data_IF_914183537203
#
_entry.id   IF_914183537203
#
_cell.length_a   1.000
_cell.length_b   1.000
_cell.length_c   1.000
_cell.angle_alpha   90.00
_cell.angle_beta   90.00
_cell.angle_gamma   90.00
#
_symmetry.space_group_name_H-M   'P 1'
#
loop_
_entity.id
_entity.type
_entity.pdbx_description
1 polymer ?
#
# COMPACT_ATOMS: atom_id res chain seq x y z
N UNK A 1 5.14 -16.42 19.34
CA UNK A 1 6.14 -16.18 18.91
C UNK A 1 7.40 -16.95 19.44
N UNK A 2 8.36 -17.61 17.84
CA UNK A 2 9.66 -18.92 18.32
C UNK A 2 10.49 -18.10 18.07
N UNK A 3 12.07 -17.88 18.47
CA UNK A 3 13.12 -17.76 17.97
C UNK A 3 14.01 -18.69 18.22
N UNK A 4 14.90 -18.48 17.26
CA UNK A 4 16.42 -19.80 17.20
C UNK A 4 17.39 -19.07 16.89
N UNK A 5 18.42 -18.91 17.72
CA UNK A 5 19.67 -18.03 17.36
C UNK A 5 20.89 -19.38 17.78
N UNK A 6 21.98 -18.88 16.49
CA UNK A 6 22.79 -19.81 16.42
C UNK A 6 24.40 -19.36 15.86
N UNK A 7 25.32 -19.41 17.15
CA UNK A 7 26.59 -18.52 17.09
C UNK A 7 27.35 -19.35 16.02
N UNK A 8 27.65 -18.98 14.41
CA UNK A 8 28.27 -19.67 13.37
C UNK A 8 30.10 -19.15 13.61
N UNK A 9 30.32 -18.97 13.98
CA UNK A 9 31.69 -18.52 14.16
C UNK A 9 31.97 -17.68 15.36
N UNK A 10 33.14 -16.64 15.99
CA UNK A 10 32.87 -15.85 16.67
C UNK A 10 32.46 -14.77 16.43
N UNK A 11 32.18 -13.97 15.55
CA UNK A 11 32.42 -13.11 14.92
C UNK A 11 30.87 -12.97 13.99
N UNK A 12 30.32 -14.21 13.91
CA UNK A 12 29.12 -13.93 13.28
C UNK A 12 27.33 -15.21 14.26
N UNK A 13 26.42 -14.68 13.97
CA UNK A 13 25.41 -14.81 14.52
C UNK A 13 24.37 -15.07 13.64
N UNK A 14 23.28 -16.29 13.31
CA UNK A 14 22.37 -16.15 12.69
C UNK A 14 21.09 -16.66 13.82
N UNK A 15 19.69 -15.87 13.42
CA UNK A 15 18.67 -16.05 14.07
C UNK A 15 17.77 -16.08 12.81
N UNK A 16 16.50 -17.07 13.35
CA UNK A 16 15.31 -17.25 12.99
C UNK A 16 14.39 -17.02 13.65
N UNK A 17 13.27 -16.22 13.51
CA UNK A 17 12.07 -16.12 13.55
C UNK A 17 10.90 -16.42 13.77
N UNK A 18 9.75 -16.96 14.21
CA UNK A 18 8.51 -16.72 13.71
C UNK A 18 7.67 -16.03 14.55
N UNK A 19 7.37 -14.89 13.57
CA UNK A 19 6.31 -13.85 14.69
C UNK A 19 4.99 -13.70 13.94
N UNK A 20 3.57 -14.23 14.96
CA UNK A 20 2.27 -14.28 14.29
C UNK A 20 1.86 -13.40 15.30
N UNK A 21 0.73 -12.41 15.01
CA UNK A 21 -0.10 -11.77 15.89
C UNK A 21 -1.28 -11.90 15.08
N UNK A 22 -2.21 -11.65 15.90
CA UNK A 22 -3.79 -11.47 15.82
C UNK A 22 -4.38 -10.08 16.20
N UNK A 23 -5.28 -9.28 15.65
CA UNK A 23 -5.85 -8.65 16.58
C UNK A 23 -7.42 -8.46 16.17
N UNK A 24 -7.83 -8.45 17.25
CA UNK A 24 -9.44 -8.44 17.38
C UNK A 24 -9.84 -7.25 18.02
N UNK A 25 -11.50 -6.48 17.31
CA UNK A 25 -11.83 -5.30 17.68
C UNK A 25 -10.98 -4.05 17.31
N UNK A 26 -10.50 -4.43 16.38
CA UNK A 26 -9.65 -3.41 15.79
C UNK A 26 -10.64 -1.76 15.58
N UNK A 27 -10.58 -0.63 15.37
CA UNK A 27 -11.33 0.30 14.96
C UNK A 27 -11.42 0.23 12.90
N UNK A 28 -12.26 0.11 12.47
CA UNK A 28 -13.01 0.37 11.43
C UNK A 28 -13.88 1.12 11.74
N UNK A 29 -14.31 2.02 10.25
CA UNK A 29 -14.94 2.70 10.13
C UNK A 29 -16.63 1.92 9.11
N UNK A 30 -17.68 2.54 9.47
CA UNK A 30 -18.23 2.04 8.41
C UNK A 30 -20.22 2.68 8.38
N UNK A 31 -20.49 2.86 7.08
CA UNK A 31 -21.54 3.21 7.63
C UNK A 31 -23.00 3.40 8.07
N UNK A 32 -23.22 4.15 9.47
CA UNK A 32 -24.17 4.25 10.29
C UNK A 32 -25.48 4.01 9.97
N UNK A 33 -25.88 4.53 8.57
CA UNK A 33 -26.76 4.77 8.38
C UNK A 33 -26.89 4.68 6.38
N UNK A 34 -26.66 3.49 6.35
CA UNK A 34 -26.30 2.92 4.95
C UNK A 34 -27.35 2.77 4.04
N UNK A 35 -27.40 3.29 2.75
CA UNK A 35 -28.64 3.95 1.82
C UNK A 35 -28.88 1.72 1.69
N UNK A 36 -30.36 1.65 1.48
CA UNK A 36 -31.25 0.56 0.90
C UNK A 36 -30.89 0.57 -0.31
N UNK A 37 -29.74 -0.81 -0.54
CA UNK A 37 -30.40 -0.74 -2.37
C UNK A 37 -31.26 -0.95 -2.63
N UNK A 38 -31.89 -2.38 -2.67
CA UNK A 38 -32.76 -2.57 -3.22
C UNK A 38 -34.28 -1.62 -2.98
N UNK A 39 -34.30 -0.44 -2.28
CA UNK A 39 -35.16 0.32 -2.12
C UNK A 39 -34.90 1.67 -3.15
N UNK A 40 -33.88 1.68 -3.03
CA UNK A 40 -33.22 2.97 -4.52
C UNK A 40 -33.52 2.27 -5.58
N UNK A 41 -33.19 0.95 -6.29
CA UNK A 41 -33.11 0.21 -6.74
C UNK A 41 -35.29 0.20 -7.61
N UNK A 42 -35.52 0.20 -6.41
CA UNK A 42 -37.33 0.25 -7.31
C UNK A 42 -37.26 1.88 -7.47
N UNK A 43 -37.06 2.53 -7.00
CA UNK A 43 -36.84 3.69 -7.21
C UNK A 43 -35.89 4.56 -8.32
N UNK A 44 -35.33 3.64 -8.94
CA UNK A 44 -34.44 4.02 -10.10
C UNK A 44 -35.13 4.03 -11.23
N UNK A 45 -36.44 3.20 -11.91
CA UNK A 45 -36.92 3.74 -13.07
C UNK A 45 -38.03 4.59 -13.04
N UNK A 46 -37.27 5.85 -14.38
CA UNK A 46 -37.86 7.17 -14.64
C UNK A 46 -39.24 6.97 -14.76
N UNK A 47 -40.07 8.07 -14.46
CA UNK A 47 -41.41 8.52 -14.61
C UNK A 47 -41.86 8.31 -15.90
N UNK A 48 -42.62 7.19 -16.53
CA UNK A 48 -43.32 6.81 -18.16
C UNK A 48 -42.46 6.18 -18.37
N UNK A 49 -41.52 5.24 -17.74
CA UNK A 49 -41.12 3.92 -18.07
C UNK A 49 -41.61 2.74 -17.24
N UNK A 50 -41.99 1.54 -17.70
CA UNK A 50 -42.78 0.68 -17.37
C UNK A 50 -41.60 -0.18 -16.11
N UNK A 51 -43.10 -0.17 -14.97
CA UNK A 51 -42.27 -0.58 -14.01
C UNK A 51 -42.07 0.62 -12.85
N UNK A 52 -42.22 1.56 -13.24
CA UNK A 52 -41.79 2.86 -12.34
C UNK A 52 -43.11 3.37 -11.38
N UNK A 53 -42.42 3.35 -10.17
CA UNK A 53 -43.36 4.27 -9.20
C UNK A 53 -43.35 5.42 -8.88
N UNK A 54 -42.58 6.22 -9.51
CA UNK A 54 -42.49 8.07 -9.54
C UNK A 54 -43.76 8.56 -9.78
N UNK A 55 -43.81 9.90 -9.15
CA UNK A 55 -44.40 11.07 -9.73
C UNK A 55 -44.10 11.79 -11.11
N UNK A 56 -44.34 11.75 -11.45
CA UNK A 56 -44.13 13.33 -12.37
C UNK A 56 -43.26 14.23 -12.23
N UNK A 57 -41.95 14.17 -12.48
CA UNK A 57 -40.75 15.90 -11.80
C UNK A 57 -40.00 14.91 -10.96
N UNK A 58 -40.30 13.51 -10.89
CA UNK A 58 -39.39 13.20 -9.21
C UNK A 58 -37.91 12.35 -9.88
N UNK A 59 -36.84 13.25 -9.76
CA UNK A 59 -35.44 12.13 -9.83
C UNK A 59 -35.73 10.98 -9.51
N UNK A 60 -35.23 9.92 -10.18
CA UNK A 60 -34.84 8.40 -10.04
C UNK A 60 -33.79 8.60 -8.99
N UNK A 61 -33.82 7.46 -8.07
CA UNK A 61 -32.59 7.03 -7.11
C UNK A 61 -31.49 6.34 -8.06
N UNK A 62 -30.57 6.39 -7.63
CA UNK A 62 -29.01 6.28 -8.32
C UNK A 62 -27.91 6.38 -7.31
N UNK A 63 -26.58 6.50 -7.80
CA UNK A 63 -25.75 6.52 -7.25
C UNK A 63 -25.37 7.75 -6.66
N UNK A 64 -25.14 8.46 -5.00
CA UNK A 64 -25.23 9.59 -4.46
C UNK A 64 -26.71 10.18 -4.50
N UNK A 65 -27.56 9.69 -4.75
CA UNK A 65 -28.62 10.08 -4.86
C UNK A 65 -29.43 9.59 -3.77
N UNK A 66 -29.26 8.75 -2.57
CA UNK A 66 -29.88 7.68 -1.71
C UNK A 66 -30.93 8.82 -0.67
N UNK A 67 -29.92 10.46 -0.42
CA UNK A 67 -30.68 11.67 -0.03
C UNK A 67 -32.04 11.79 0.27
N UNK A 68 -32.15 11.43 -1.57
CA UNK A 68 -33.32 12.92 -2.13
C UNK A 68 -34.91 12.05 -1.26
N UNK A 69 -35.46 12.93 -1.60
CA UNK A 69 -37.02 12.44 -1.29
C UNK A 69 -37.67 12.39 -2.75
N UNK A 70 -38.26 11.02 -2.49
CA UNK A 70 -39.14 10.21 -3.70
C UNK A 70 -40.79 10.48 -3.51
N UNK A 71 -41.12 11.28 -4.35
CA UNK A 71 -42.29 11.15 -4.23
C UNK A 71 -42.99 10.29 -5.42
N UNK A 72 -43.85 9.47 -4.96
CA UNK A 72 -44.68 8.26 -5.49
C UNK A 72 -45.73 8.78 -6.33
N UNK A 73 -46.27 7.71 -7.23
CA UNK A 73 -47.42 8.31 -8.55
C UNK A 73 -48.74 8.23 -7.63
N UNK A 74 -48.78 7.74 -6.22
CA UNK A 74 -49.57 7.22 -5.47
C UNK A 74 -50.03 8.46 -4.40
N UNK A 75 -48.66 9.50 -4.46
CA UNK A 75 -48.92 10.29 -3.87
C UNK A 75 -48.11 10.64 -2.58
N UNK A 76 -47.30 9.37 -2.10
CA UNK A 76 -46.64 9.47 -0.92
C UNK A 76 -45.63 9.90 -1.18
N UNK A 77 -44.70 9.93 0.32
CA UNK A 77 -43.39 10.53 -0.25
C UNK A 77 -42.68 9.68 0.46
N UNK A 78 -41.17 8.94 0.02
CA UNK A 78 -40.32 8.07 0.67
C UNK A 78 -39.37 9.20 1.14
N UNK A 79 -38.38 10.06 1.86
CA UNK A 79 -37.63 10.52 2.56
C UNK A 79 -36.22 10.00 2.75
N UNK A 80 -35.58 9.64 1.28
CA UNK A 80 -34.47 8.83 1.12
C UNK A 80 -34.54 7.76 1.50
N UNK A 81 -33.28 6.65 1.45
CA UNK A 81 -32.90 5.25 1.07
C UNK A 81 -32.54 4.90 2.08
N UNK A 82 -31.40 5.83 2.86
CA UNK A 82 -31.05 5.90 3.97
C UNK A 82 -31.66 5.24 5.62
N UNK A 83 -31.02 4.72 6.30
CA UNK A 83 -31.51 4.04 7.55
C UNK A 83 -30.62 3.75 8.41
N UNK A 84 -30.70 3.64 9.87
CA UNK A 84 -31.77 4.06 10.62
C UNK A 84 -31.71 5.69 11.08
N UNK A 85 -31.22 6.61 10.35
CA UNK A 85 -31.14 7.86 11.53
C UNK A 85 -32.10 9.15 10.81
N UNK A 86 -32.38 8.43 9.94
CA UNK A 86 -33.78 9.48 9.23
C UNK A 86 -33.28 10.16 7.90
N UNK A 87 -34.48 10.92 7.76
CA UNK A 87 -33.91 11.79 6.74
C UNK A 87 -33.11 13.15 6.59
N UNK A 88 -32.69 13.50 7.57
CA UNK A 88 -32.71 14.96 8.50
C UNK A 88 -30.47 14.62 8.09
N UNK A 89 -30.02 13.23 8.15
CA UNK A 89 -28.65 12.80 7.98
C UNK A 89 -28.62 12.55 6.63
N UNK A 90 -27.24 13.15 6.71
CA UNK A 90 -26.32 12.48 4.99
C UNK A 90 -25.39 11.29 5.15
N UNK A 91 -24.79 10.73 4.84
CA UNK A 91 -23.79 9.46 5.04
C UNK A 91 -23.33 10.27 6.60
N UNK A 92 -23.16 8.87 7.46
CA UNK A 92 -22.96 9.25 8.94
C UNK A 92 -22.30 8.07 9.19
N UNK A 93 -21.28 7.86 9.44
CA UNK A 93 -20.40 7.15 9.66
C UNK A 93 -19.64 6.46 11.15
N UNK A 94 -20.06 5.39 11.86
CA UNK A 94 -19.74 4.74 12.58
C UNK A 94 -17.65 4.52 13.22
N UNK A 95 -17.00 4.94 13.71
CA UNK A 95 -16.06 4.36 14.11
C UNK A 95 -16.26 3.20 15.28
N UNK A 96 -16.19 1.71 14.83
CA UNK A 96 -16.25 0.99 15.36
C UNK A 96 -15.25 -0.25 15.85
N UNK A 97 -14.95 -0.61 17.02
CA UNK A 97 -13.74 -1.59 17.43
C UNK A 97 -14.32 -3.22 16.38
N UNK A 98 -14.10 -3.01 15.77
CA UNK A 98 -15.12 -4.51 15.20
C UNK A 98 -14.16 -4.96 13.84
N UNK A 99 -13.20 -4.67 13.74
CA UNK A 99 -12.66 -5.32 12.49
C UNK A 99 -11.43 -6.22 12.77
N UNK A 100 -10.87 -7.05 12.31
CA UNK A 100 -10.16 -7.99 12.84
C UNK A 100 -8.69 -8.03 11.76
N UNK A 101 -7.83 -8.66 12.13
CA UNK A 101 -5.94 -8.99 11.37
C UNK A 101 -5.49 -10.03 11.81
N UNK A 102 -4.24 -10.16 11.08
CA UNK A 102 -4.19 -11.96 11.36
C UNK A 102 -2.81 -11.51 10.22
N UNK A 103 -1.37 -11.03 11.05
CA UNK A 103 -0.27 -11.16 10.21
C UNK A 103 0.67 -12.44 10.80
N UNK A 104 1.57 -12.92 10.10
CA UNK A 104 2.42 -13.54 9.79
C UNK A 104 3.94 -13.65 9.55
N UNK A 105 4.62 -13.86 9.89
CA UNK A 105 5.74 -13.55 9.38
C UNK A 105 7.68 -14.60 9.56
N UNK A 106 8.32 -15.24 8.88
CA UNK A 106 9.27 -15.68 9.15
C UNK A 106 10.20 -14.53 9.17
N UNK A 107 11.50 -14.23 9.38
CA UNK A 107 12.50 -13.30 9.95
C UNK A 107 13.61 -13.99 10.25
N UNK A 108 14.36 -14.07 9.45
CA UNK A 108 16.10 -14.21 9.24
C UNK A 108 17.26 -13.12 9.14
N UNK A 109 18.06 -13.35 10.29
CA UNK A 109 18.71 -12.12 10.02
C UNK A 109 20.21 -12.91 10.50
N UNK A 110 21.12 -12.30 9.62
CA UNK A 110 22.90 -12.79 9.62
C UNK A 110 23.73 -11.79 10.08
N UNK A 111 24.35 -11.34 11.28
CA UNK A 111 25.13 -10.43 11.37
C UNK A 111 26.20 -10.96 11.72
N UNK A 112 26.93 -10.18 11.12
CA UNK A 112 28.85 -10.28 11.00
C UNK A 112 29.42 -9.51 11.79
N UNK A 113 30.45 -9.45 12.64
CA UNK A 113 31.03 -8.15 13.36
C UNK A 113 32.66 -8.78 13.00
N UNK A 114 33.57 -8.68 12.13
CA UNK A 114 35.01 -8.97 11.53
C UNK A 114 35.87 -7.60 11.26
N UNK A 115 37.13 -8.39 11.61
CA UNK A 115 37.86 -7.04 11.66
C UNK A 115 37.89 -6.36 10.19
N UNK A 116 37.65 -5.29 9.52
CA UNK A 116 37.55 -4.58 8.62
C UNK A 116 36.19 -5.39 7.14
N UNK A 117 35.35 -5.95 8.47
CA UNK A 117 34.19 -5.73 7.62
C UNK A 117 33.07 -6.13 8.68
N UNK A 118 31.76 -5.51 8.66
CA UNK A 118 30.58 -5.76 8.99
C UNK A 118 29.39 -5.72 8.38
N UNK A 119 29.06 -6.59 8.74
CA UNK A 119 27.19 -6.81 8.09
C UNK A 119 26.17 -7.63 8.83
N UNK A 120 25.00 -7.06 8.02
CA UNK A 120 23.83 -7.63 8.75
C UNK A 120 23.01 -7.70 7.58
N UNK A 121 22.40 -8.95 7.28
CA UNK A 121 21.11 -9.52 6.65
C UNK A 121 20.55 -10.04 6.73
N UNK A 122 19.06 -8.99 6.45
CA UNK A 122 17.82 -9.39 7.42
C UNK A 122 16.66 -9.63 6.25
N UNK A 123 16.38 -10.91 6.09
CA UNK A 123 15.31 -11.26 5.14
C UNK A 123 13.71 -11.32 6.17
N UNK A 124 12.53 -10.89 5.35
CA UNK A 124 11.31 -10.84 6.04
C UNK A 124 10.91 -11.47 5.38
N UNK A 125 10.31 -12.58 5.09
CA UNK A 125 9.01 -13.11 4.52
C UNK A 125 7.33 -13.37 5.40
N UNK A 126 6.74 -12.16 4.80
CA UNK A 126 5.22 -12.40 5.62
C UNK A 126 4.02 -12.37 4.96
N UNK A 127 2.83 -12.51 5.60
CA UNK A 127 1.44 -12.20 5.25
C UNK A 127 0.49 -11.77 6.37
N UNK A 128 -0.02 -10.38 6.16
CA UNK A 128 -1.03 -9.52 6.33
C UNK A 128 -2.32 -9.59 6.15
N UNK A 129 -3.00 -9.81 6.69
CA UNK A 129 -4.57 -9.93 5.98
C UNK A 129 -5.59 -9.02 7.24
N UNK A 130 -6.59 -8.35 6.52
CA UNK A 130 -7.22 -7.01 7.38
C UNK A 130 -8.55 -7.16 7.08
N UNK A 131 -9.59 -6.65 7.85
CA UNK A 131 -10.77 -5.87 7.40
C UNK A 131 -10.74 -4.61 6.92
N UNK A 132 -9.93 -4.27 7.77
CA UNK A 132 -9.77 -2.60 7.56
C UNK A 132 -8.03 -2.45 7.53
N UNK A 133 -7.19 -2.04 6.64
CA UNK A 133 -5.82 -1.57 7.17
C UNK A 133 -5.56 0.15 8.01
N UNK A 134 -6.62 0.77 7.59
CA UNK A 134 -6.73 2.06 8.56
C UNK A 134 -8.32 2.39 9.02
N UNK A 135 -8.91 3.60 9.82
CA UNK A 135 -10.08 3.88 9.29
C UNK A 135 -10.66 4.66 8.27
N UNK A 136 -9.76 4.61 7.01
CA UNK A 136 -9.84 5.25 6.15
C UNK A 136 -9.89 4.13 4.90
N UNK A 137 -10.59 3.02 5.17
CA UNK A 137 -10.60 1.88 4.88
C UNK A 137 -11.95 1.29 5.03
N UNK A 138 -12.90 1.35 4.74
CA UNK A 138 -14.42 1.22 4.84
C UNK A 138 -14.78 0.03 4.95
N UNK A 139 -15.90 -0.36 6.17
CA UNK A 139 -16.51 -1.64 5.80
C UNK A 139 -17.59 -1.75 5.71
N UNK A 140 -18.18 -2.54 5.06
CA UNK A 140 -19.64 -3.05 4.37
C UNK A 140 -20.65 -3.16 5.94
N UNK A 141 -21.09 -2.50 5.99
CA UNK A 141 -22.16 -2.61 6.99
C UNK A 141 -22.83 -3.13 7.23
N UNK A 142 -23.80 -4.01 6.02
CA UNK A 142 -24.46 -5.69 6.15
C UNK A 142 -23.91 -7.07 6.17
N UNK A 143 -21.69 -6.49 5.73
CA UNK A 143 -21.20 -8.11 6.08
C UNK A 143 -19.56 -7.36 5.94
N UNK A 144 -19.40 -7.31 7.44
CA UNK A 144 -17.90 -6.91 7.60
C UNK A 144 -17.22 -7.84 7.33
N UNK A 145 -17.55 -9.16 7.15
CA UNK A 145 -16.63 -10.43 6.39
C UNK A 145 -15.86 -10.06 5.18
N UNK A 146 -16.85 -9.88 4.22
CA UNK A 146 -16.68 -9.44 3.20
C UNK A 146 -15.76 -8.36 2.79
N UNK A 147 -14.52 -7.37 3.61
CA UNK A 147 -14.05 -6.53 3.32
C UNK A 147 -12.50 -7.39 3.61
N UNK A 148 -12.47 -8.50 3.95
CA UNK A 148 -11.21 -9.14 4.19
C UNK A 148 -10.78 -9.09 3.37
N UNK A 149 -9.37 -8.51 3.36
CA UNK A 149 -8.61 -8.60 1.96
C UNK A 149 -6.88 -8.65 2.55
N UNK A 150 -5.58 -8.48 1.40
CA UNK A 150 -4.42 -8.22 1.89
C UNK A 150 -4.43 -7.02 2.65
N UNK A 151 -3.94 -6.59 3.47
CA UNK A 151 -3.30 -4.88 4.50
C UNK A 151 -2.68 -4.36 3.19
N UNK A 152 -2.86 -3.06 3.18
CA UNK A 152 -2.78 -1.96 2.68
C UNK A 152 -0.81 -2.34 2.81
N UNK A 153 -0.69 -2.28 3.91
CA UNK A 153 0.61 -2.07 4.07
C UNK A 153 1.65 -3.56 4.15
N UNK A 154 1.08 -4.73 3.44
CA UNK A 154 1.65 -6.28 3.54
C UNK A 154 2.47 -6.10 2.36
N UNK A 155 3.86 -6.70 2.97
CA UNK A 155 5.16 -6.72 1.85
C UNK A 155 5.68 -8.26 2.29
N UNK A 156 5.28 -9.48 0.73
CA UNK A 156 5.54 -10.46 1.08
C UNK A 156 6.67 -10.95 1.43
N UNK A 157 8.02 -9.91 0.64
CA UNK A 157 9.39 -10.28 0.60
C UNK A 157 9.84 -9.17 1.33
N UNK A 158 10.86 -9.06 2.33
CA UNK A 158 11.68 -7.48 2.70
C UNK A 158 12.97 -8.26 2.94
N UNK A 159 13.76 -7.86 1.66
CA UNK A 159 15.53 -8.08 2.16
C UNK A 159 16.03 -6.48 2.16
N UNK A 160 16.89 -6.52 3.47
CA UNK A 160 17.65 -6.03 3.21
C UNK A 160 19.00 -6.12 4.80
N UNK A 161 20.09 -5.86 3.62
CA UNK A 161 21.40 -5.86 3.62
C UNK A 161 22.24 -4.15 4.01
N UNK A 162 22.76 -3.94 4.85
CA UNK A 162 23.73 -3.19 5.76
C UNK A 162 25.08 -3.38 5.97
N UNK A 163 25.85 -3.00 5.20
CA UNK A 163 27.48 -3.83 5.15
C UNK A 163 28.15 -2.24 5.33
N UNK A 164 29.35 -2.35 5.93
CA UNK A 164 30.13 -1.91 5.71
C UNK A 164 32.01 -2.65 6.03
N UNK A 165 32.58 -1.80 4.53
CA UNK A 165 33.92 -2.86 4.73
C UNK A 165 35.03 -1.74 4.41
N UNK A 166 35.79 -2.20 4.82
CA UNK A 166 37.40 -1.49 4.93
C UNK A 166 37.81 -1.76 3.45
N UNK A 167 38.18 -1.02 2.81
CA UNK A 167 39.02 -1.23 1.53
C UNK A 167 40.45 -1.29 1.79
N UNK A 168 40.80 -2.09 1.07
CA UNK A 168 42.29 -2.68 1.04
C UNK A 168 43.06 -2.00 -0.03
N UNK A 169 43.00 -0.59 -0.20
CA UNK A 169 43.70 -0.03 -1.00
C UNK A 169 45.18 0.68 -1.32
N UNK A 170 45.48 0.29 0.34
CA UNK A 170 46.89 0.32 0.58
C UNK A 170 47.63 -0.94 0.10
N UNK A 171 46.99 -1.86 0.33
CA UNK A 171 47.81 -3.01 -0.62
C UNK A 171 47.92 -3.18 -1.49
N UNK A 172 47.42 -2.43 -2.69
CA UNK A 172 47.60 -2.01 -4.07
C UNK A 172 48.51 -1.66 -4.86
N UNK A 173 49.01 -0.58 -3.80
CA UNK A 173 50.16 0.42 -4.22
C UNK A 173 50.88 0.44 -3.09
N UNK A 174 52.15 0.16 -2.38
CA UNK A 174 53.27 0.60 -1.37
C UNK A 174 53.83 2.16 -1.70
N UNK A 175 53.73 2.82 -2.92
CA UNK A 175 53.70 4.05 -3.23
C UNK A 175 53.46 5.34 -2.78
N UNK A 176 52.12 4.92 -2.97
CA UNK A 176 50.98 6.06 -2.65
C UNK A 176 49.88 5.80 -1.03
N UNK A 177 50.52 4.97 -0.22
CA UNK A 177 49.75 4.23 0.93
C UNK A 177 49.77 5.60 1.72
N UNK A 178 49.80 7.18 1.57
CA UNK A 178 48.82 8.12 2.75
C UNK A 178 47.44 8.28 1.89
N UNK A 179 47.81 8.24 0.57
CA UNK A 179 46.79 8.03 -0.21
C UNK A 179 45.66 7.43 -0.20
N UNK A 180 45.98 5.55 -0.35
CA UNK A 180 45.18 4.45 -0.38
C UNK A 180 44.48 4.22 0.98
N UNK A 181 45.51 4.67 2.08
CA UNK A 181 44.53 4.41 3.13
C UNK A 181 43.44 4.78 4.04
N UNK A 182 42.77 3.90 4.66
CA UNK A 182 42.07 5.24 5.04
C UNK A 182 40.21 5.12 4.68
N UNK A 183 39.92 4.27 3.53
CA UNK A 183 38.89 4.24 2.57
C UNK A 183 38.18 2.93 3.72
N UNK A 184 36.88 3.20 3.44
CA UNK A 184 35.46 2.30 3.91
C UNK A 184 34.16 2.63 3.02
N UNK A 185 34.16 1.76 2.41
CA UNK A 185 32.42 1.39 1.83
C UNK A 185 31.89 0.80 2.83
N UNK A 186 30.49 1.79 2.75
CA UNK A 186 29.39 1.47 3.46
C UNK A 186 27.71 1.31 2.68
N UNK A 187 26.82 0.88 3.12
CA UNK A 187 25.48 1.09 2.04
C UNK A 187 24.39 -0.29 3.15
N UNK A 188 23.17 0.66 1.78
CA UNK A 188 22.39 -0.30 2.47
C UNK A 188 21.46 -0.83 0.97
N UNK A 189 21.96 -1.88 0.68
CA UNK A 189 20.53 -2.72 -0.31
C UNK A 189 19.20 -3.20 0.32
N UNK A 190 17.82 -2.48 -0.19
CA UNK A 190 16.96 -3.08 -0.15
C UNK A 190 16.55 -3.77 -1.32
N UNK A 191 15.73 -5.11 -1.01
CA UNK A 191 14.59 -5.34 -2.17
C UNK A 191 13.33 -5.89 -1.48
N UNK A 192 12.73 -5.67 -2.22
CA UNK A 192 11.29 -5.94 -2.00
C UNK A 192 10.06 -6.50 -2.93
N UNK A 193 9.12 -7.20 -2.48
CA UNK A 193 7.62 -7.29 -3.34
C UNK A 193 7.05 -5.61 -3.11
N UNK A 194 6.22 -5.70 -4.09
CA UNK A 194 5.47 -4.11 -4.04
C UNK A 194 4.14 -4.35 -3.21
N UNK A 195 3.77 -3.27 -2.49
CA UNK A 195 2.53 -3.02 -1.76
C UNK A 195 1.65 -3.60 -2.48
N UNK A 196 0.28 -4.19 -2.06
CA UNK A 196 -1.10 -4.79 -2.66
C UNK A 196 -1.89 -3.18 -3.38
N UNK A 197 -1.76 -3.56 -4.82
CA UNK A 197 -2.48 -2.81 -5.47
C UNK A 197 -4.09 -2.77 -4.57
N UNK A 198 -4.89 -1.54 -4.23
CA UNK A 198 -6.03 -1.12 -3.78
C UNK A 198 -7.12 -0.94 -5.32
N UNK A 199 -7.67 -1.74 -5.35
CA UNK A 199 -8.42 -1.94 -6.21
C UNK A 199 -10.08 -1.19 -5.43
N UNK A 200 -10.56 -0.16 -5.85
CA UNK A 200 -12.10 0.95 -5.90
C UNK A 200 -12.46 0.93 -7.11
N UNK A 201 -13.93 1.64 -6.97
CA UNK A 201 -15.15 2.05 -7.34
C UNK A 201 -15.80 3.33 -6.49
N UNK A 202 -14.92 4.48 -6.85
CA UNK A 202 -15.47 5.73 -6.53
C UNK A 202 -16.86 6.02 -7.20
N UNK A 203 -17.81 5.48 -7.75
CA UNK A 203 -19.12 5.48 -8.44
C UNK A 203 -20.10 5.52 -7.23
N UNK A 204 -20.54 4.89 -5.98
CA UNK A 204 -21.40 4.11 -5.21
C UNK A 204 -22.70 3.48 -5.83
N UNK A 205 -21.90 2.55 -7.09
CA UNK A 205 -22.91 1.89 -7.97
C UNK A 205 -23.44 0.55 -7.09
N UNK A 206 -22.78 0.58 -5.60
CA UNK A 206 -23.94 -0.77 -4.68
C UNK A 206 -24.85 -0.06 -4.06
N UNK A 207 -25.21 1.33 -4.24
CA UNK A 207 -26.48 2.06 -3.70
C UNK A 207 -26.52 2.09 -2.19
N UNK A 208 -25.58 1.83 -1.59
CA UNK A 208 -25.08 2.13 -0.32
C UNK A 208 -24.73 3.47 0.33
N UNK A 209 -24.27 4.42 -0.65
CA UNK A 209 -24.37 5.87 0.30
C UNK A 209 -23.05 5.45 0.86
N UNK A 210 -21.98 5.10 0.53
CA UNK A 210 -20.84 5.05 1.16
C UNK A 210 -19.47 6.03 1.10
N UNK A 211 -20.63 7.34 0.92
CA UNK A 211 -19.69 8.36 0.46
C UNK A 211 -18.65 8.77 1.27
N UNK A 212 -17.64 9.36 0.76
CA UNK A 212 -16.30 10.22 1.51
C UNK A 212 -17.14 11.17 2.51
N UNK A 213 -16.32 11.52 3.87
CA UNK A 213 -17.08 11.95 4.48
C UNK A 213 -15.62 12.82 5.07
N UNK A 214 -14.63 12.61 5.26
CA UNK A 214 -13.11 13.19 5.57
C UNK A 214 -13.07 12.01 7.21
N UNK A 215 -13.66 11.57 6.98
CA UNK A 215 -13.41 10.53 7.96
C UNK A 215 -12.84 8.69 7.37
N UNK A 216 -13.68 8.59 6.43
CA UNK A 216 -13.48 7.63 5.29
C UNK A 216 -12.96 8.29 4.10
N UNK A 217 -12.10 8.12 2.97
CA UNK A 217 -11.53 8.31 2.21
C UNK A 217 -11.80 8.22 0.86
N UNK A 218 -12.95 7.13 0.71
CA UNK A 218 -12.86 6.39 -0.58
C UNK A 218 -14.72 5.53 -0.16
N UNK A 219 -15.30 5.23 -1.52
CA UNK A 219 -16.60 4.86 -1.57
C UNK A 219 -16.30 2.87 -1.08
N UNK A 220 -16.81 2.27 -0.74
CA UNK A 220 -16.93 0.74 -0.10
C UNK A 220 -16.74 0.42 -1.25
N UNK A 221 -17.08 0.99 -2.41
CA UNK A 221 -17.51 -0.24 -3.86
C UNK A 221 -15.71 -0.91 -4.24
N UNK A 222 -16.08 -1.72 -5.13
CA UNK A 222 -15.03 -2.44 -5.56
C UNK A 222 -15.08 -2.63 -7.41
N UNK A 223 -14.61 -3.23 -7.66
CA UNK A 223 -14.90 -3.19 -9.45
C UNK A 223 -15.36 -4.81 -9.25
N UNK A 224 -15.84 -5.46 -10.23
CA UNK A 224 -16.44 -6.74 -10.40
C UNK A 224 -15.06 -7.56 -11.18
N UNK A 225 -14.76 -8.47 -10.78
CA UNK A 225 -13.94 -9.39 -10.96
C UNK A 225 -13.89 -10.64 -12.14
N UNK A 226 -14.01 -10.31 -14.11
CA UNK A 226 -14.40 -10.90 -14.76
C UNK A 226 -13.88 -12.48 -14.97
N UNK A 227 -13.05 -12.78 -14.27
CA UNK A 227 -12.14 -14.31 -14.25
C UNK A 227 -11.27 -14.03 -15.46
N UNK A 228 -11.06 -13.08 -16.21
CA UNK A 228 -9.51 -13.22 -16.72
C UNK A 228 -8.45 -12.79 -15.88
N UNK A 229 -7.05 -13.57 -16.85
CA UNK A 229 -6.00 -13.24 -15.96
C UNK A 229 -5.57 -12.38 -15.88
N UNK A 230 -5.26 -11.67 -14.94
CA UNK A 230 -4.27 -9.92 -14.46
C UNK A 230 -3.08 -10.17 -15.67
N UNK A 231 -2.27 -10.90 -15.98
CA UNK A 231 -1.52 -10.56 -16.59
C UNK A 231 -0.40 -9.23 -16.52
N UNK A 232 0.39 -10.12 -15.35
CA UNK A 232 0.90 -9.03 -14.45
C UNK A 232 2.23 -8.51 -15.65
N UNK A 233 2.60 -7.23 -16.16
CA UNK A 233 3.28 -6.17 -16.45
C UNK A 233 4.29 -6.18 -15.82
N UNK A 234 6.02 -6.82 -15.88
CA UNK A 234 6.65 -6.97 -15.04
C UNK A 234 7.89 -5.24 -15.38
N UNK A 235 7.42 -4.69 -16.75
CA UNK A 235 7.89 -3.45 -17.31
C UNK A 235 7.21 -2.46 -17.31
N UNK A 236 7.05 -1.32 -16.03
CA UNK A 236 6.24 -0.11 -16.24
C UNK A 236 6.54 0.72 -17.22
N UNK A 237 7.48 0.42 -17.82
CA UNK A 237 8.30 1.66 -18.72
C UNK A 237 7.65 1.30 -20.58
N UNK A 238 7.20 0.41 -20.73
CA UNK A 238 6.74 0.24 -22.06
C UNK A 238 5.43 0.18 -22.80
N UNK A 239 5.04 1.35 -21.54
CA UNK A 239 3.78 2.04 -21.87
C UNK A 239 2.67 1.40 -22.13
N UNK A 240 2.64 0.37 -21.16
CA UNK A 240 1.65 -0.82 -21.19
C UNK A 240 0.93 -0.81 -20.06
N UNK A 241 -0.50 -1.23 -19.71
CA UNK A 241 -0.87 -1.56 -18.05
C UNK A 241 -0.03 -2.52 -17.35
N UNK A 242 -0.07 -2.33 -15.88
CA UNK A 242 0.45 -3.08 -15.06
C UNK A 242 0.23 -4.55 -14.72
N UNK A 243 -1.49 -4.26 -14.77
CA UNK A 243 -2.04 -5.59 -14.86
C UNK A 243 -3.02 -5.43 -16.14
N UNK A 244 -3.81 -6.55 -16.49
CA UNK A 244 -4.64 -6.99 -17.51
C UNK A 244 -6.46 -5.46 -16.91
N UNK A 245 -6.53 -4.12 -17.65
CA UNK A 245 -7.63 -3.60 -17.35
C UNK A 245 -9.20 -4.25 -16.97
N UNK A 246 -9.42 -5.05 -18.25
CA UNK A 246 -10.14 -6.20 -18.76
C UNK A 246 -10.50 -7.60 -17.90
N UNK A 247 -9.93 -7.81 -16.55
CA UNK A 247 -9.78 -8.53 -15.64
C UNK A 247 -10.71 -7.56 -15.06
N UNK A 248 -11.30 -6.37 -14.67
CA UNK A 248 -12.25 -6.02 -13.87
C UNK A 248 -13.41 -5.13 -14.64
N UNK A 249 -14.69 -4.78 -13.82
CA UNK A 249 -15.41 -4.27 -14.71
C UNK A 249 -16.19 -3.50 -13.92
N UNK A 250 -17.06 -2.30 -13.73
CA UNK A 250 -17.88 -1.56 -13.41
C UNK A 250 -18.54 -2.69 -12.14
N UNK A 251 -18.82 -2.36 -11.38
CA UNK A 251 -20.17 -3.33 -10.41
C UNK A 251 -21.41 -3.43 -11.09
N UNK A 252 -21.76 -4.13 -10.60
CA UNK A 252 -23.85 -3.59 -10.96
C UNK A 252 -24.31 -3.37 -10.24
N UNK A 253 -25.37 -2.64 -10.71
CA UNK A 253 -25.85 -1.64 -9.93
C UNK A 253 -26.65 -1.54 -9.04
N UNK A 254 -26.66 -1.69 -7.24
CA UNK A 254 -26.89 -2.23 -6.27
C UNK A 254 -26.44 -3.14 -5.58
N UNK A 255 -25.53 -3.56 -5.85
CA UNK A 255 -24.38 -4.50 -5.68
C UNK A 255 -23.45 -3.96 -5.22
N UNK A 256 -22.40 -4.44 -4.20
CA UNK A 256 -20.71 -4.64 -4.10
C UNK A 256 -20.19 -5.37 -5.39
N UNK A 257 -19.23 -4.70 -5.62
CA UNK A 257 -18.18 -5.30 -6.48
C UNK A 257 -17.63 -7.10 -6.23
N UNK A 258 -17.51 -7.78 -7.00
CA UNK A 258 -17.22 -9.02 -6.50
C UNK A 258 -15.14 -9.16 -6.30
N UNK A 259 -14.90 -8.14 -6.71
CA UNK A 259 -13.22 -8.24 -6.45
C UNK A 259 -12.96 -7.71 -5.22
N UNK A 260 -11.90 -8.37 -4.50
CA UNK A 260 -11.43 -8.23 -3.18
C UNK A 260 -10.31 -6.80 -3.74
N UNK A 261 -10.67 -5.73 -2.80
CA UNK A 261 -10.03 -4.51 -2.30
C UNK A 261 -8.21 -4.79 -2.84
N UNK A 262 -7.64 -6.03 -2.32
CA UNK A 262 -6.42 -6.21 -2.43
C UNK A 262 -6.19 -7.64 -2.37
N UNK A 263 -5.95 -7.87 -3.70
CA UNK A 263 -5.63 -9.74 -4.17
C UNK A 263 -4.08 -9.74 -4.52
N UNK A 264 -3.81 -8.94 -5.32
CA UNK A 264 -2.22 -8.86 -5.66
C UNK A 264 -1.18 -7.58 -5.86
N UNK A 265 -0.15 -7.56 -5.49
CA UNK A 265 0.72 -7.02 -5.22
C UNK A 265 1.62 -5.88 -6.52
N UNK A 266 1.45 -4.96 -6.24
CA UNK A 266 2.43 -3.69 -7.63
C UNK A 266 3.84 -3.85 -7.57
N UNK A 267 4.12 -2.76 -8.02
CA UNK A 267 6.12 -2.97 -8.57
C UNK A 267 6.75 -2.92 -7.20
N UNK A 268 7.72 -4.41 -7.22
CA UNK A 268 8.99 -3.84 -6.02
C UNK A 268 9.53 -2.63 -6.08
N UNK A 269 10.66 -3.00 -5.05
CA UNK A 269 11.82 -1.95 -5.06
C UNK A 269 13.36 -3.03 -5.11
N UNK A 270 14.05 -2.47 -6.07
CA UNK A 270 15.19 -3.26 -5.96
C UNK A 270 16.61 -2.00 -5.73
N UNK A 271 16.85 -1.86 -4.31
CA UNK A 271 17.55 -0.19 -4.40
C UNK A 271 18.92 -0.06 -3.78
N UNK A 272 19.68 0.38 -4.15
CA UNK A 272 21.34 0.25 -3.40
C UNK A 272 21.40 1.91 -2.99
N UNK A 273 21.54 2.16 -2.04
CA UNK A 273 22.53 3.30 -0.87
C UNK A 273 23.86 3.35 -0.80
N UNK A 274 24.91 3.78 -1.44
CA UNK A 274 26.43 3.68 -0.94
C UNK A 274 26.88 4.83 -0.62
N UNK A 275 27.86 4.73 0.43
CA UNK A 275 28.45 5.83 1.03
C UNK A 275 30.09 5.37 0.85
N UNK A 276 30.85 6.28 0.18
CA UNK A 276 32.45 5.99 0.11
C UNK A 276 32.68 7.01 1.22
N UNK A 277 33.57 6.73 1.90
CA UNK A 277 34.36 7.51 3.49
C UNK A 277 35.67 7.49 3.01
N UNK A 278 36.41 8.81 3.69
CA UNK A 278 37.75 8.14 3.54
C UNK A 278 38.21 9.24 4.88
N UNK A 279 39.32 8.67 5.97
CA UNK A 279 39.38 9.58 6.92
C UNK A 279 41.10 9.73 6.86
N UNK A 280 41.55 11.38 6.41
CA UNK A 280 42.96 11.61 5.98
C UNK A 280 43.93 12.50 7.58
N UNK A 281 44.40 11.64 8.22
CA UNK A 281 45.28 12.36 9.23
C UNK A 281 46.27 13.16 8.85
N UNK A 282 46.61 14.87 9.62
CA UNK A 282 46.89 15.69 8.98
C UNK A 282 48.00 15.55 9.90
N UNK A 283 47.50 15.97 11.18
CA UNK A 283 48.25 15.46 12.38
C UNK A 283 47.61 14.75 13.18
N UNK A 284 48.62 14.52 14.77
CA UNK A 284 47.64 13.44 15.36
C UNK A 284 46.51 14.35 16.24
N UNK A 285 46.07 16.14 16.41
CA UNK A 285 45.12 16.33 16.47
C UNK A 285 44.12 16.61 15.29
N UNK A 286 44.75 16.64 13.94
CA UNK A 286 43.98 17.62 13.17
C UNK A 286 43.94 15.93 11.84
N UNK A 287 42.27 16.03 11.57
CA UNK A 287 41.99 15.36 10.33
C UNK A 287 40.96 15.62 9.35
N UNK A 288 40.56 15.30 8.61
CA UNK A 288 39.94 15.40 7.80
C UNK A 288 38.97 14.47 7.19
N UNK A 289 37.86 14.56 7.01
CA UNK A 289 36.94 13.02 6.80
C UNK A 289 35.89 13.68 5.16
N UNK A 290 36.41 12.97 4.26
CA UNK A 290 35.28 12.64 2.80
C UNK A 290 34.48 11.99 3.07
N UNK A 291 33.32 12.09 2.39
CA UNK A 291 31.78 11.28 2.26
C UNK A 291 31.43 11.58 0.93
N UNK A 292 31.34 10.57 0.44
CA UNK A 292 30.81 10.54 -1.21
C UNK A 292 29.31 9.50 -1.04
N UNK A 293 28.48 10.20 -0.76
CA UNK A 293 26.97 9.28 -0.76
C UNK A 293 26.22 9.49 -2.44
N UNK A 294 25.73 8.15 -2.79
CA UNK A 294 25.35 8.06 -3.66
C UNK A 294 23.87 7.21 -3.20
N UNK A 295 22.17 7.63 -3.21
CA UNK A 295 21.23 7.12 -2.93
C UNK A 295 20.77 7.11 -4.77
N UNK A 296 20.17 5.44 -4.64
CA UNK A 296 19.68 5.21 -5.74
C UNK A 296 20.99 4.86 -6.42
N UNK A 297 21.88 4.33 -6.10
CA UNK A 297 23.23 4.92 -6.67
C UNK A 297 23.34 4.17 -8.57
N UNK A 298 22.93 3.45 -8.35
CA UNK A 298 22.75 2.10 -9.67
C UNK A 298 21.74 3.31 -10.72
N UNK A 299 20.97 4.35 -10.47
CA UNK A 299 20.12 5.40 -11.05
C UNK A 299 18.93 4.40 -11.54
N UNK A 300 18.42 2.85 -10.80
CA UNK A 300 17.37 2.18 -11.37
C UNK A 300 15.80 3.01 -10.76
N UNK A 301 15.30 3.26 -11.96
CA UNK A 301 13.90 3.32 -11.73
C UNK A 301 13.19 2.49 -10.67
N UNK A 302 12.75 3.31 -9.55
CA UNK A 302 11.49 2.44 -8.96
C UNK A 302 10.12 2.53 -8.94
N UNK A 303 9.53 2.01 -9.11
CA UNK A 303 7.72 1.66 -8.86
C UNK A 303 7.24 1.42 -7.92
N UNK A 304 7.82 1.72 -6.95
CA UNK A 304 7.19 1.42 -5.61
C UNK A 304 6.47 2.58 -4.45
N UNK A 305 5.78 1.57 -3.87
CA UNK A 305 4.50 2.70 -3.01
C UNK A 305 3.08 2.06 -2.76
N UNK A 306 2.63 2.83 -1.96
CA UNK A 306 1.10 2.44 -1.64
C UNK A 306 -0.05 2.71 -3.00
N UNK A 307 0.67 3.88 -3.63
CA UNK A 307 -0.46 4.69 -4.76
C UNK A 307 0.54 4.18 -6.39
N UNK A 308 1.03 3.62 -6.26
CA UNK A 308 1.85 3.39 -7.31
C UNK A 308 1.67 2.79 -8.76
N UNK A 309 0.45 1.58 -8.72
CA UNK A 309 -0.34 1.46 -9.34
C UNK A 309 -2.06 2.07 -8.95
N UNK A 310 -2.41 2.82 -10.17
CA UNK A 310 -3.87 3.21 -10.39
C UNK A 310 -4.85 1.88 -10.16
N UNK A 311 -5.44 1.58 -9.10
CA UNK A 311 -6.56 0.65 -9.26
C UNK A 311 -8.26 1.30 -9.17
N UNK A 312 -8.31 2.38 -8.89
CA UNK A 312 -9.93 3.18 -9.66
C UNK A 312 -9.67 2.93 -11.07
N UNK A 313 -11.18 2.22 -11.18
CA UNK A 313 -11.74 1.85 -12.16
C UNK A 313 -12.11 2.77 -13.01
N UNK A 314 -12.70 3.66 -12.46
CA UNK A 314 -13.26 5.35 -13.29
C UNK A 314 -12.19 5.93 -13.94
N UNK A 315 -10.91 5.77 -13.57
CA UNK A 315 -9.62 6.74 -13.55
C UNK A 315 -9.19 6.35 -15.28
N UNK A 316 -8.95 7.24 -16.27
CA UNK A 316 -8.28 6.78 -17.56
C UNK A 316 -7.22 6.01 -17.35
N UNK A 317 -6.27 6.25 -16.37
CA UNK A 317 -5.00 5.37 -15.81
C UNK A 317 -5.24 4.23 -15.29
N UNK A 318 -6.09 3.29 -14.74
CA UNK A 318 -7.00 2.12 -14.45
C UNK A 318 -5.78 1.23 -15.21
N UNK A 319 -5.23 0.13 -14.09
CA UNK A 319 -4.19 -0.24 -14.25
C UNK A 319 -3.29 0.38 -14.84
N UNK A 320 -2.16 1.16 -14.76
CA UNK A 320 -1.36 1.69 -15.25
C UNK A 320 -0.80 2.32 -13.69
N UNK A 321 0.76 2.07 -13.78
CA UNK A 321 1.94 2.28 -12.71
C UNK A 321 1.63 4.13 -13.22
N UNK A 322 1.92 4.89 -11.77
CA UNK A 322 1.65 6.12 -12.24
C UNK A 322 2.70 6.86 -11.56
N UNK A 323 3.67 6.31 -10.57
CA UNK A 323 4.44 6.71 -9.59
C UNK A 323 5.81 6.25 -9.67
N UNK A 324 6.79 7.17 -9.68
CA UNK A 324 8.15 6.06 -9.36
C UNK A 324 8.91 6.90 -8.01
N UNK A 325 9.92 6.49 -7.44
CA UNK A 325 10.97 7.16 -6.74
C UNK A 325 11.75 8.06 -7.24
N UNK A 326 12.21 8.55 -6.32
CA UNK A 326 13.75 9.83 -6.46
C UNK A 326 14.31 9.37 -7.79
N UNK A 327 14.93 9.89 -8.70
CA UNK A 327 16.21 9.54 -9.53
C UNK A 327 17.26 9.57 -8.33
N UNK A 328 18.64 9.11 -8.60
CA UNK A 328 19.82 9.35 -8.39
C UNK A 328 20.01 10.65 -7.72
N UNK A 329 20.25 10.50 -6.29
CA UNK A 329 20.50 11.87 -5.37
C UNK A 329 22.35 11.45 -4.83
N UNK A 330 23.04 12.24 -5.50
CA UNK A 330 24.69 12.15 -5.14
C UNK A 330 24.91 13.82 -3.73
N UNK A 331 25.55 13.30 -2.82
CA UNK A 331 26.17 14.05 -1.92
C UNK A 331 27.60 13.77 -1.74
N UNK A 332 28.12 14.96 -1.72
CA UNK A 332 30.14 14.83 -1.07
C UNK A 332 29.70 15.89 0.00
N UNK A 333 30.37 15.66 0.58
CA UNK A 333 31.30 16.07 2.32
C UNK A 333 32.44 16.36 2.21
N UNK A 334 33.08 17.20 2.68
CA UNK A 334 34.34 17.59 3.64
C UNK A 334 34.32 18.16 4.87
N UNK A 335 34.74 17.20 6.31
CA UNK A 335 34.50 17.44 7.68
C UNK A 335 36.28 17.74 7.81
N UNK A 336 36.06 18.88 9.07
CA UNK A 336 37.66 19.17 9.32
C UNK A 336 37.04 19.04 10.92
N UNK A 337 38.26 18.04 11.31
CA UNK A 337 38.07 18.17 12.89
C UNK A 337 40.16 18.54 13.29
N UNK A 338 39.61 19.36 14.94
CA UNK A 338 40.50 19.70 15.28
C UNK A 338 40.76 19.28 17.07
#
# INVERSE_FOLDING_TARGET
FLSIERQLTDSTLLSASYVGSQAHHLLLVYSANPGNPALCLQLSVPYGQPGSILAQGTQPCGPGLENNAYLLANGQTINGTRGPLGSNYGNDDYDATVGNSNYNSLQVALRHAGRGYTFSLNYTWSKSIDQASSISDPGNPFNLSSTRALSAFDIRHNFVASYTVNLPFDRLTSRWRPVTRGWQLSGITRITTGFPVTLREDGDNSLQGSSPNGVNNHYLDTPDYTGLPLQINSNPRNGQPYFNPLAFTQNALGEPGTASRRSFYGPGSFNFDLALLRNFRVTESKQFQFRFEAFNAFNHAQFFGPNSVQGEILDSNFGYVIKAQPPRLVQVALKFLF
#
